data_IF_593297877510
#
_entry.id   IF_593297877510
#
_cell.length_a   1.000
_cell.length_b   1.000
_cell.length_c   1.000
_cell.angle_alpha   90.00
_cell.angle_beta   90.00
_cell.angle_gamma   90.00
#
_symmetry.space_group_name_H-M   'P 1'
#
loop_
_entity.id
_entity.type
_entity.pdbx_description
1 polymer ?
#
# COMPACT_ATOMS: atom_id res chain seq x y z
N UNK A 1 -30.71 63.21 -13.94
CA UNK A 1 -29.67 62.75 -12.66
C UNK A 1 -29.53 61.55 -12.43
N UNK A 2 -28.40 60.74 -13.27
CA UNK A 2 -28.27 59.29 -13.01
C UNK A 2 -27.93 58.86 -12.01
N UNK A 3 -28.40 57.81 -11.02
CA UNK A 3 -27.85 57.48 -9.99
C UNK A 3 -26.47 56.20 -9.97
N UNK A 4 -25.69 56.60 -9.62
CA UNK A 4 -24.40 56.21 -9.49
C UNK A 4 -24.42 55.15 -8.42
N UNK A 5 -25.46 53.72 -8.77
CA UNK A 5 -25.37 52.50 -7.82
C UNK A 5 -24.43 51.46 -7.59
N UNK A 6 -23.30 52.00 -6.58
CA UNK A 6 -22.76 51.55 -6.23
C UNK A 6 -22.08 50.21 -6.03
N UNK A 7 -20.66 50.13 -6.85
CA UNK A 7 -19.78 48.53 -7.09
C UNK A 7 -18.67 48.61 -5.97
N UNK A 8 -19.38 48.16 -4.49
CA UNK A 8 -18.21 48.41 -3.56
C UNK A 8 -18.96 46.75 -2.69
N UNK A 9 -19.18 45.93 -3.27
CA UNK A 9 -18.99 44.34 -2.46
C UNK A 9 -17.95 43.47 -3.22
N UNK A 10 -17.00 42.93 -2.63
CA UNK A 10 -16.60 41.62 -2.41
C UNK A 10 -15.43 41.00 -3.48
N UNK A 11 -14.24 41.60 -3.45
CA UNK A 11 -13.41 41.11 -3.67
C UNK A 11 -12.46 39.89 -2.42
N UNK A 12 -13.31 38.97 -2.37
CA UNK A 12 -13.16 37.66 -1.41
C UNK A 12 -12.46 36.93 -2.77
N UNK A 13 -11.28 37.17 -2.78
CA UNK A 13 -9.90 35.89 -3.76
C UNK A 13 -9.82 35.04 -2.52
N UNK A 14 -10.64 34.05 -2.76
CA UNK A 14 -10.80 32.86 -2.26
C UNK A 14 -9.47 32.09 -2.77
N UNK A 15 -8.06 32.27 -2.46
CA UNK A 15 -7.35 31.47 -2.66
C UNK A 15 -7.38 30.15 -2.25
N UNK A 16 -7.99 29.37 -3.04
CA UNK A 16 -8.63 28.10 -2.90
C UNK A 16 -7.11 27.17 -2.56
N UNK A 17 -6.42 26.97 -2.13
CA UNK A 17 -5.27 25.82 -2.06
C UNK A 17 -5.97 25.13 -2.99
N UNK A 18 -6.01 24.93 -3.86
CA UNK A 18 -6.56 23.29 -4.64
C UNK A 18 -5.57 22.34 -4.39
N UNK A 19 -5.74 21.85 -3.09
CA UNK A 19 -5.94 20.37 -2.75
C UNK A 19 -5.80 19.17 -4.19
N UNK A 20 -5.03 19.38 -5.38
CA UNK A 20 -5.29 18.21 -6.34
C UNK A 20 -5.77 16.55 -5.33
N UNK A 21 -7.11 16.49 -5.95
CA UNK A 21 -7.43 15.61 -5.66
C UNK A 21 -6.37 14.24 -5.98
N UNK A 22 -6.03 13.33 -4.70
CA UNK A 22 -5.09 12.86 -5.00
C UNK A 22 -5.76 11.76 -6.05
N UNK A 23 -4.96 11.38 -7.44
CA UNK A 23 -6.02 10.56 -8.33
C UNK A 23 -5.97 8.77 -7.55
N UNK A 24 -6.81 8.29 -7.53
CA UNK A 24 -7.45 7.28 -7.27
C UNK A 24 -6.26 5.94 -7.96
N UNK A 25 -6.15 6.75 -9.35
CA UNK A 25 -4.89 5.73 -10.10
C UNK A 25 -3.44 5.61 -9.59
N UNK A 26 -3.18 6.89 -8.80
CA UNK A 26 -1.48 6.77 -8.24
C UNK A 26 -1.80 5.81 -7.52
N UNK A 27 -3.09 6.15 -6.35
CA UNK A 27 -3.28 5.24 -5.42
C UNK A 27 -3.10 3.96 -5.33
N UNK A 28 -3.81 3.51 -6.39
CA UNK A 28 -3.78 2.09 -6.82
C UNK A 28 -2.11 1.67 -7.24
N UNK A 29 -1.10 2.55 -7.82
CA UNK A 29 -0.30 2.36 -8.20
C UNK A 29 0.74 2.32 -7.16
N UNK A 30 0.53 3.17 -5.97
CA UNK A 30 1.56 3.02 -5.11
C UNK A 30 1.44 1.79 -4.03
N UNK A 31 -0.16 1.64 -3.78
CA UNK A 31 -0.14 0.99 -2.75
C UNK A 31 0.10 -0.87 -4.01
N UNK A 32 -0.53 -1.14 -5.14
CA UNK A 32 0.26 -2.08 -6.13
C UNK A 32 2.00 -2.01 -6.03
N UNK A 33 2.51 -1.05 -6.24
CA UNK A 33 4.04 -0.98 -6.21
C UNK A 33 4.63 -1.40 -4.61
N UNK A 34 4.36 -0.57 -3.92
CA UNK A 34 4.48 -1.06 -2.11
C UNK A 34 3.89 -2.61 -1.58
N UNK A 35 3.38 -2.92 -1.95
CA UNK A 35 2.71 -4.36 -1.81
C UNK A 35 4.05 -5.52 -2.81
N UNK A 36 4.20 -5.43 -4.18
CA UNK A 36 4.99 -5.96 -4.55
C UNK A 36 6.22 -6.09 -3.95
N UNK A 37 7.01 -4.40 -3.23
CA UNK A 37 8.42 -4.63 -2.91
C UNK A 37 8.15 -5.20 -1.62
N UNK A 38 7.32 -5.61 -0.29
CA UNK A 38 6.84 -5.84 0.86
C UNK A 38 7.16 -6.97 0.59
N UNK A 39 6.41 -7.95 -0.61
CA UNK A 39 6.29 -9.32 -1.33
C UNK A 39 7.22 -9.71 -1.38
N UNK A 40 8.29 -9.04 -2.30
CA UNK A 40 9.75 -9.55 -2.45
C UNK A 40 10.52 -9.73 -0.98
N UNK A 41 10.33 -8.85 -0.54
CA UNK A 41 10.56 -8.34 1.51
C UNK A 41 10.74 -10.19 2.01
N UNK A 42 9.24 -10.19 2.46
CA UNK A 42 8.55 -11.17 2.51
C UNK A 42 8.81 -13.14 2.04
N UNK A 43 9.19 -12.76 0.76
CA UNK A 43 9.42 -13.91 0.12
C UNK A 43 10.65 -14.48 0.50
N UNK A 44 11.90 -13.51 0.21
CA UNK A 44 13.20 -13.41 0.66
C UNK A 44 13.23 -14.34 2.47
N UNK A 45 12.33 -13.64 3.22
CA UNK A 45 12.73 -14.14 4.83
C UNK A 45 11.50 -15.37 4.48
N UNK A 46 10.80 -15.46 3.98
CA UNK A 46 10.38 -16.60 4.24
C UNK A 46 10.81 -17.77 3.45
N UNK A 47 11.68 -17.82 2.75
CA UNK A 47 12.93 -18.78 2.23
C UNK A 47 13.52 -19.14 3.31
N UNK A 48 14.88 -17.46 3.74
CA UNK A 48 15.23 -17.82 4.83
C UNK A 48 15.20 -19.01 5.65
N UNK A 49 13.60 -18.68 6.43
CA UNK A 49 13.12 -19.19 7.78
C UNK A 49 12.73 -20.90 6.95
N UNK A 50 12.46 -21.04 6.05
CA UNK A 50 12.18 -22.56 5.37
C UNK A 50 13.38 -22.90 5.39
N UNK A 51 14.61 -22.73 4.89
CA UNK A 51 15.80 -23.02 4.86
C UNK A 51 16.67 -23.42 6.11
N UNK A 52 16.26 -22.75 7.50
CA UNK A 52 16.52 -22.79 8.65
C UNK A 52 16.59 -24.55 8.91
N UNK A 53 17.28 -24.40 9.85
CA UNK A 53 17.57 -26.01 10.47
C UNK A 53 16.77 -25.77 11.55
N UNK A 54 15.76 -27.30 11.80
CA UNK A 54 14.95 -27.03 12.97
C UNK A 54 15.35 -28.07 14.06
N UNK A 55 15.64 -27.46 14.82
CA UNK A 55 16.15 -27.51 16.57
C UNK A 55 16.85 -26.66 17.21
N UNK A 56 16.51 -26.55 18.58
CA UNK A 56 16.88 -25.65 19.56
C UNK A 56 18.16 -25.02 19.48
N UNK A 57 19.28 -26.14 19.19
CA UNK A 57 20.39 -25.48 19.18
C UNK A 57 21.04 -25.16 17.47
N UNK A 58 20.30 -25.74 17.04
CA UNK A 58 20.90 -25.85 15.21
C UNK A 58 20.29 -24.51 14.74
N UNK A 59 19.00 -23.57 15.37
CA UNK A 59 18.32 -22.58 14.79
C UNK A 59 19.28 -21.43 15.61
N UNK A 60 19.81 -21.56 16.62
CA UNK A 60 21.13 -20.39 17.32
C UNK A 60 22.00 -20.16 16.66
N UNK A 61 22.67 -20.80 15.87
CA UNK A 61 24.24 -20.39 14.93
C UNK A 61 23.87 -20.13 13.68
N UNK A 62 22.48 -20.44 13.28
CA UNK A 62 22.59 -19.87 11.97
C UNK A 62 21.77 -18.61 11.83
N UNK A 63 22.69 -17.90 10.22
CA UNK A 63 22.19 -16.85 10.50
C UNK A 63 22.08 -16.65 8.55
N UNK A 64 20.99 -15.83 8.27
CA UNK A 64 20.81 -15.91 6.72
C UNK A 64 20.64 -14.32 6.91
N UNK A 65 21.67 -13.82 5.88
CA UNK A 65 21.38 -12.06 5.08
C UNK A 65 21.75 -11.37 6.39
N UNK A 66 22.93 -12.17 7.50
CA UNK A 66 23.11 -11.56 8.54
C UNK A 66 22.36 -11.59 9.47
N UNK A 67 20.94 -11.77 9.56
CA UNK A 67 20.03 -11.60 10.65
C UNK A 67 19.82 -13.20 11.42
N UNK A 68 19.79 -13.04 12.83
CA UNK A 68 19.13 -14.77 13.48
C UNK A 68 17.78 -15.03 13.08
N UNK A 69 18.15 -16.10 13.46
CA UNK A 69 16.75 -16.75 12.92
C UNK A 69 15.13 -16.37 14.04
N UNK A 70 15.48 -15.84 14.88
CA UNK A 70 14.48 -15.44 15.50
C UNK A 70 13.88 -14.30 15.08
N UNK A 71 15.07 -13.32 14.71
CA UNK A 71 14.91 -12.13 14.25
C UNK A 71 14.45 -12.42 12.86
N UNK A 72 14.40 -12.52 12.11
CA UNK A 72 13.57 -13.07 10.57
C UNK A 72 12.52 -13.53 10.58
N UNK A 73 12.09 -14.29 11.90
CA UNK A 73 10.75 -14.74 12.28
C UNK A 73 10.15 -13.59 12.78
N UNK A 74 10.20 -12.89 13.38
CA UNK A 74 9.64 -11.74 13.67
C UNK A 74 9.27 -10.62 12.76
N UNK A 75 10.32 -10.52 11.64
CA UNK A 75 10.33 -9.63 10.95
C UNK A 75 9.43 -10.24 9.91
N UNK A 76 9.13 -11.78 9.68
CA UNK A 76 8.80 -12.03 8.58
C UNK A 76 6.73 -11.76 8.59
N UNK A 77 6.54 -12.43 10.18
CA UNK A 77 5.32 -12.33 10.90
C UNK A 77 5.01 -11.03 10.55
N UNK A 78 5.44 -9.92 11.53
CA UNK A 78 4.83 -8.53 11.11
C UNK A 78 4.52 -7.85 9.72
N UNK A 79 5.71 -8.01 8.76
CA UNK A 79 5.71 -7.88 7.53
C UNK A 79 4.81 -8.64 7.13
N UNK A 80 4.44 -9.83 7.34
CA UNK A 80 2.99 -10.94 6.34
C UNK A 80 2.08 -10.53 6.87
N UNK A 81 1.73 -9.80 8.06
CA UNK A 81 0.05 -9.62 8.95
C UNK A 81 0.11 -7.87 8.01
N UNK A 82 1.44 -7.25 8.04
CA UNK A 82 1.12 -6.26 7.21
C UNK A 82 0.56 -5.91 5.86
N UNK A 83 1.49 -7.10 5.36
CA UNK A 83 1.17 -7.63 3.63
C UNK A 83 -0.59 -7.78 3.80
N UNK A 84 -1.39 -8.83 4.35
CA UNK A 84 -2.62 -9.61 4.25
C UNK A 84 -3.32 -7.83 4.28
N UNK A 85 -2.79 -6.58 4.87
CA UNK A 85 -3.80 -5.98 5.17
C UNK A 85 -3.79 -5.20 3.49
N UNK A 86 -2.34 -5.22 3.42
CA UNK A 86 -2.20 -4.14 1.87
C UNK A 86 -3.12 -5.15 0.69
N UNK A 87 -2.84 -6.30 1.01
CA UNK A 87 -3.49 -7.65 -0.56
C UNK A 87 -5.30 -7.18 -0.07
N UNK A 88 -5.51 -6.52 0.84
CA UNK A 88 -7.02 -6.64 1.34
C UNK A 88 -7.39 -5.20 0.44
N UNK A 89 -6.63 -4.18 1.04
CA UNK A 89 -6.96 -2.96 0.31
C UNK A 89 -6.75 -2.70 -1.01
N UNK A 90 -5.43 -3.36 -2.02
CA UNK A 90 -5.12 -3.23 -3.07
C UNK A 90 -6.23 -4.08 -3.74
N UNK A 91 -7.22 -5.10 -3.04
CA UNK A 91 -8.25 -5.92 -3.68
C UNK A 91 -9.42 -5.01 -3.74
N UNK A 92 -9.90 -4.36 -2.43
CA UNK A 92 -10.73 -3.77 -2.41
C UNK A 92 -10.79 -2.58 -3.57
N UNK A 93 -9.64 -1.38 -3.28
CA UNK A 93 -9.54 -0.77 -5.07
C UNK A 93 -9.72 -1.31 -6.20
N UNK A 94 -9.53 -2.80 -6.59
CA UNK A 94 -9.37 -3.16 -8.08
C UNK A 94 -10.61 -4.22 -7.72
N UNK A 95 -11.59 -4.25 -7.22
CA UNK A 95 -12.55 -4.78 -7.43
C UNK A 95 -13.89 -4.73 -7.78
N UNK A 96 -13.93 -3.00 -7.95
CA UNK A 96 -15.01 -2.56 -9.07
C UNK A 96 -14.40 -2.60 -10.26
N UNK A 97 -12.72 -2.71 -11.16
CA UNK A 97 -12.68 -2.91 -12.17
C UNK A 97 -12.45 -4.05 -12.51
N UNK A 98 -12.56 -5.49 -11.71
CA UNK A 98 -12.94 -6.72 -11.66
C UNK A 98 -14.45 -7.01 -11.94
N UNK A 99 -15.13 -6.40 -11.36
CA UNK A 99 -16.89 -6.60 -11.44
C UNK A 99 -17.09 -6.02 -12.92
N UNK A 100 -16.54 -5.45 -13.40
CA UNK A 100 -16.58 -4.72 -14.65
C UNK A 100 -15.84 -5.35 -15.40
N UNK A 101 -15.08 -5.81 -16.07
CA UNK A 101 -14.50 -6.90 -16.32
C UNK A 101 -15.00 -8.30 -16.67
N UNK A 102 -15.39 -8.60 -15.79
CA UNK A 102 -16.57 -10.00 -15.32
C UNK A 102 -17.96 -9.72 -15.72
N UNK A 103 -17.89 -8.74 -15.90
CA UNK A 103 -19.56 -8.69 -16.43
C UNK A 103 -19.79 -8.58 -18.01
N UNK A 104 -18.29 -7.91 -18.55
CA UNK A 104 -17.80 -8.46 -19.94
C UNK A 104 -17.97 -9.65 -20.36
N UNK A 105 -17.00 -9.96 -19.38
CA UNK A 105 -16.98 -11.87 -19.78
C UNK A 105 -18.09 -12.81 -20.03
N UNK A 106 -19.38 -12.03 -19.16
CA UNK A 106 -20.78 -12.94 -19.18
C UNK A 106 -21.66 -12.50 -19.76
N UNK A 107 -21.56 -11.69 -20.70
CA UNK A 107 -22.19 -11.03 -22.05
C UNK A 107 -22.00 -11.65 -23.00
#
# INVERSE_FOLDING_TARGET
MSSLTNQTIGNIDKKTVVTKPVSYSRVKGILSSGLGLLTLVVAITGIGLFVAPHGPMASKSWTFAGMSVPLMKDLHIWLGFGMVALVLGHFALNLKTLIGELKQLFR
#
